data_IF_100054457280
#
_entry.id   IF_100054457280
#
_cell.length_a   1.000
_cell.length_b   1.000
_cell.length_c   1.000
_cell.angle_alpha   90.00
_cell.angle_beta   90.00
_cell.angle_gamma   90.00
#
_symmetry.space_group_name_H-M   'P 1'
#
loop_
_entity.id
_entity.type
_entity.pdbx_description
1 polymer ?
#
# COMPACT_ATOMS: atom_id res chain seq x y z
N UNK A 1 -0.59 13.33 -9.38
CA UNK A 1 -2.37 12.99 -8.72
C UNK A 1 -3.29 13.93 -8.49
N UNK A 2 -4.09 13.56 -8.61
CA UNK A 2 -5.68 14.71 -8.44
C UNK A 2 -5.52 15.07 -6.72
N UNK A 3 -4.57 14.58 -5.81
CA UNK A 3 -4.30 15.69 -4.30
C UNK A 3 -5.33 14.38 -3.66
N UNK A 4 -5.64 14.56 -2.29
CA UNK A 4 -5.94 13.75 -1.10
C UNK A 4 -7.13 13.48 -1.92
N UNK A 5 -8.32 12.77 -1.31
CA UNK A 5 -7.21 11.43 -0.58
C UNK A 5 -7.09 10.32 -2.03
N UNK A 6 -6.62 10.65 -2.84
CA UNK A 6 -5.65 9.95 -3.79
C UNK A 6 -6.13 9.15 -4.14
N UNK A 7 -7.94 9.09 -4.67
CA UNK A 7 -7.67 8.07 -5.18
C UNK A 7 -7.79 7.26 -6.60
N UNK A 8 -7.26 8.19 -7.45
CA UNK A 8 -6.33 8.37 -8.76
C UNK A 8 -5.62 7.44 -8.49
N UNK A 9 -4.87 7.17 -7.82
CA UNK A 9 -3.71 6.24 -7.58
C UNK A 9 -4.27 4.38 -7.51
N UNK A 10 -5.66 4.51 -6.99
CA UNK A 10 -5.53 3.02 -6.97
C UNK A 10 -5.78 1.66 -8.14
N UNK A 11 -5.88 2.60 -9.32
CA UNK A 11 -5.98 1.53 -10.50
C UNK A 11 -5.16 1.00 -10.80
N UNK A 12 -3.95 1.94 -10.30
CA UNK A 12 -2.41 1.37 -10.78
C UNK A 12 -1.85 0.47 -9.57
N UNK A 13 -2.08 1.41 -8.39
CA UNK A 13 -1.85 -0.16 -6.85
C UNK A 13 -2.54 -1.45 -7.11
N UNK A 14 -3.43 -1.44 -7.92
CA UNK A 14 -4.42 -2.63 -7.68
C UNK A 14 -3.83 -3.65 -9.29
N UNK A 15 -3.57 -2.78 -10.18
CA UNK A 15 -2.51 -3.48 -11.56
C UNK A 15 -1.65 -4.40 -10.84
N UNK A 16 -0.73 -3.69 -10.48
CA UNK A 16 0.47 -4.03 -9.80
C UNK A 16 0.35 -5.33 -8.38
N UNK A 17 -0.45 -4.83 -7.90
CA UNK A 17 -0.63 -6.34 -6.98
C UNK A 17 -1.87 -7.24 -7.28
N UNK A 18 -2.60 -7.16 -8.35
CA UNK A 18 -3.14 -8.30 -9.44
C UNK A 18 -1.78 -8.74 -10.31
N UNK A 19 -0.55 -8.26 -10.57
CA UNK A 19 0.39 -8.39 -11.39
C UNK A 19 1.51 -9.58 -10.77
N UNK A 20 1.83 -9.14 -9.24
CA UNK A 20 2.76 -9.79 -8.61
C UNK A 20 2.66 -9.74 -7.37
N UNK A 21 1.59 -10.57 -7.30
CA UNK A 21 0.95 -10.54 -5.86
C UNK A 21 2.15 -10.97 -4.74
N UNK A 22 2.82 -11.77 -4.79
CA UNK A 22 3.79 -12.00 -4.06
C UNK A 22 4.96 -11.19 -3.81
N UNK A 23 5.02 -10.31 -4.61
CA UNK A 23 6.40 -9.45 -4.67
C UNK A 23 5.70 -7.70 -4.31
N UNK A 24 5.26 -7.43 -3.80
CA UNK A 24 4.57 -6.21 -3.32
C UNK A 24 4.53 -6.00 -1.77
N UNK A 25 5.08 -4.87 -0.74
CA UNK A 25 4.70 -4.33 -0.01
C UNK A 25 4.33 -3.25 0.07
N UNK A 26 3.69 -2.56 1.41
CA UNK A 26 2.93 -1.54 1.20
C UNK A 26 3.55 -0.58 2.88
N UNK A 27 3.90 0.54 2.32
CA UNK A 27 4.22 1.42 3.71
C UNK A 27 3.90 3.06 3.70
N UNK A 28 3.56 3.34 4.78
CA UNK A 28 2.99 4.55 4.69
C UNK A 28 4.01 6.34 3.65
N UNK A 29 5.18 5.95 3.53
CA UNK A 29 6.37 6.84 3.80
C UNK A 29 6.30 8.02 4.81
N UNK A 30 5.61 8.08 6.46
CA UNK A 30 5.77 8.81 7.36
C UNK A 30 6.87 8.82 7.84
N UNK A 31 7.44 9.88 7.87
CA UNK A 31 6.60 11.54 8.04
C UNK A 31 7.21 12.35 6.81
N UNK A 32 7.03 12.01 5.77
CA UNK A 32 6.33 12.43 4.09
C UNK A 32 7.82 13.63 3.84
N UNK A 33 8.72 13.10 4.06
CA UNK A 33 9.91 13.79 4.09
C UNK A 33 9.97 15.06 2.12
N UNK A 34 10.35 16.13 2.45
CA UNK A 34 9.94 16.54 0.67
C UNK A 34 8.43 17.04 0.81
N UNK A 35 7.43 16.64 0.80
CA UNK A 35 6.30 17.24 0.37
C UNK A 35 5.77 18.21 0.73
N UNK A 36 4.64 19.00 -0.11
CA UNK A 36 4.47 21.00 0.11
C UNK A 36 3.43 21.02 0.93
N UNK A 37 2.59 19.56 0.51
CA UNK A 37 1.33 19.54 1.67
C UNK A 37 1.20 17.82 2.41
N UNK A 38 1.29 18.12 3.57
CA UNK A 38 1.34 16.91 4.67
C UNK A 38 0.34 16.24 3.86
N UNK A 39 0.04 14.74 3.92
CA UNK A 39 -0.88 13.66 3.79
C UNK A 39 -1.86 13.49 5.05
N UNK A 40 -2.71 13.27 5.24
CA UNK A 40 -3.59 12.50 6.25
C UNK A 40 -3.07 11.53 5.91
N UNK A 41 -1.99 10.47 7.17
CA UNK A 41 -2.27 9.06 6.47
C UNK A 41 -2.74 8.02 6.61
N UNK A 42 -4.17 8.91 7.07
CA UNK A 42 -5.42 7.64 7.64
C UNK A 42 -5.81 7.64 6.02
N UNK A 43 -5.78 8.70 4.86
CA UNK A 43 -5.86 8.27 3.91
C UNK A 43 -5.20 7.87 2.97
N UNK A 44 -4.44 7.76 3.02
CA UNK A 44 -3.20 6.59 2.41
C UNK A 44 -3.08 5.33 2.75
N UNK A 45 -3.60 5.32 4.49
CA UNK A 45 -3.98 3.86 4.50
C UNK A 45 -5.20 3.27 4.22
N UNK A 46 -6.36 3.98 4.00
CA UNK A 46 -7.69 3.72 3.66
C UNK A 46 -7.69 3.52 2.00
N UNK A 47 -6.63 3.96 1.54
CA UNK A 47 -6.17 2.92 -0.43
C UNK A 47 -5.94 1.34 -0.11
N UNK A 48 -5.49 1.54 1.05
CA UNK A 48 -5.44 -0.41 1.05
C UNK A 48 -6.88 -1.33 0.13
N UNK A 49 -8.07 -1.13 1.19
CA UNK A 49 -9.05 -1.98 0.98
C UNK A 49 -9.41 -1.30 -0.91
N UNK A 50 -9.23 -0.48 -1.34
CA UNK A 50 -9.53 0.22 -2.42
C UNK A 50 -8.84 -0.61 -3.72
N UNK A 51 -7.31 -0.66 -3.53
CA UNK A 51 -6.65 -1.40 -4.36
C UNK A 51 -6.76 -3.25 -4.30
N UNK A 52 -6.96 -3.46 -3.21
CA UNK A 52 -6.70 -4.92 -2.64
C UNK A 52 -7.62 -5.29 -1.88
N UNK A 53 -9.15 -5.13 -2.31
CA UNK A 53 -10.80 -5.94 -2.26
C UNK A 53 -10.49 -7.41 -1.21
N UNK A 54 -9.79 -7.97 -1.71
CA UNK A 54 -9.62 -9.26 -1.25
C UNK A 54 -8.83 -9.54 -0.16
N UNK A 55 -9.52 -10.17 1.15
CA UNK A 55 -8.54 -10.22 2.50
C UNK A 55 -7.07 -11.03 2.34
N UNK A 56 -7.00 -11.90 1.13
CA UNK A 56 -5.92 -12.99 1.60
C UNK A 56 -4.76 -12.07 0.57
N UNK A 57 -5.39 -10.87 -0.50
CA UNK A 57 -3.95 -9.78 -0.55
C UNK A 57 -3.55 -8.77 -0.33
N UNK A 58 -4.35 -8.24 1.06
CA UNK A 58 -4.62 -7.47 1.95
C UNK A 58 -2.81 -8.17 3.09
N UNK A 59 -3.24 -9.19 3.30
CA UNK A 59 -2.96 -10.00 4.51
C UNK A 59 -1.59 -10.19 3.08
N UNK A 60 -0.94 -11.04 2.08
CA UNK A 60 0.09 -10.92 1.15
C UNK A 60 0.73 -9.54 1.65
N UNK A 61 0.59 -8.58 1.36
CA UNK A 61 0.50 -7.22 0.94
C UNK A 61 1.70 -6.54 2.39
N UNK A 62 0.18 -7.06 3.59
CA UNK A 62 0.79 -6.56 4.77
C UNK A 62 1.80 -7.11 5.88
N UNK A 63 1.17 -8.52 5.70
CA UNK A 63 2.00 -9.54 6.43
C UNK A 63 2.61 -10.03 5.64
N UNK A 64 2.73 -11.17 5.04
CA UNK A 64 3.09 -12.36 4.60
C UNK A 64 4.51 -11.66 3.64
N UNK A 65 4.18 -11.30 2.66
CA UNK A 65 5.23 -10.79 1.82
C UNK A 65 6.35 -9.71 2.93
N UNK A 66 6.58 -8.51 3.10
CA UNK A 66 6.72 -8.10 4.60
C UNK A 66 7.97 -8.97 5.23
N UNK A 67 6.97 -10.04 5.93
CA UNK A 67 7.74 -10.79 7.12
C UNK A 67 9.21 -11.60 6.20
N UNK A 68 8.29 -12.33 5.28
CA UNK A 68 9.54 -12.91 4.12
C UNK A 68 10.86 -12.04 3.88
N UNK A 69 10.52 -10.79 3.42
CA UNK A 69 11.48 -10.05 3.11
C UNK A 69 12.26 -9.11 4.49
N UNK A 70 12.16 -9.27 5.44
CA UNK A 70 12.59 -8.82 6.39
C UNK A 70 12.97 -9.72 7.28
N UNK A 71 12.74 -10.95 6.96
CA UNK A 71 13.08 -12.32 7.96
C UNK A 71 12.73 -12.37 9.03
N UNK A 72 11.38 -11.79 9.49
CA UNK A 72 10.39 -11.72 11.01
C UNK A 72 9.41 -13.17 10.74
N UNK A 73 10.03 -13.88 9.73
CA UNK A 73 9.12 -15.87 9.39
C UNK A 73 10.29 -16.45 9.89
N UNK A 74 11.25 -16.46 10.58
CA UNK A 74 12.57 -17.28 10.97
C UNK A 74 12.33 -17.18 12.50
#
# INVERSE_FOLDING_TARGET
>A
SDGPPFHDAVPFARKLAETAPDRIIWGTDWPHPNVKVMPNDGDLVDLIPLFAPEPELQRKILVDNPARLFGFDD
#
